data_IF_701738675470
#
_entry.id   IF_701738675470
#
_cell.length_a   1.000
_cell.length_b   1.000
_cell.length_c   1.000
_cell.angle_alpha   90.00
_cell.angle_beta   90.00
_cell.angle_gamma   90.00
#
_symmetry.space_group_name_H-M   'P 1'
#
loop_
_entity.id
_entity.type
_entity.pdbx_description
1 polymer ?
#
# COMPACT_ATOMS: atom_id res chain seq x y z
N UNK A 1 -8.21 18.69 1.38
CA UNK A 1 -8.21 17.77 2.77
C UNK A 1 -8.22 16.29 1.83
N UNK A 2 -8.18 15.51 2.69
CA UNK A 2 -8.19 14.29 2.38
C UNK A 2 -9.07 13.45 3.51
N UNK A 3 -9.44 12.60 3.41
CA UNK A 3 -10.07 11.65 4.63
C UNK A 3 -9.47 10.74 5.38
N UNK A 4 -8.29 10.08 4.43
CA UNK A 4 -7.11 9.21 4.96
C UNK A 4 -5.84 9.79 4.13
N UNK A 5 -4.70 9.21 4.90
CA UNK A 5 -3.35 9.28 4.20
C UNK A 5 -3.05 7.71 4.71
N UNK A 6 -2.80 6.46 3.04
CA UNK A 6 -2.30 5.26 3.15
C UNK A 6 -0.85 5.52 3.07
N UNK A 7 0.09 4.59 3.71
CA UNK A 7 0.83 4.61 3.99
C UNK A 7 1.68 3.21 3.36
N UNK A 8 2.41 2.90 2.44
CA UNK A 8 2.77 1.68 2.09
C UNK A 8 4.16 1.13 2.95
N UNK A 9 4.20 0.20 3.60
CA UNK A 9 5.09 -0.33 4.33
C UNK A 9 6.38 -1.19 3.17
N UNK A 10 7.97 -1.21 4.06
CA UNK A 10 8.78 -1.14 3.00
C UNK A 10 9.76 -2.28 4.05
N UNK A 11 9.42 -2.73 5.01
CA UNK A 11 9.94 -3.49 6.24
C UNK A 11 10.27 -2.45 7.07
N UNK A 12 11.39 -3.13 8.40
CA UNK A 12 12.22 -2.14 9.20
C UNK A 12 13.21 -2.24 8.43
N UNK A 13 13.10 -0.70 7.93
CA UNK A 13 14.08 -0.11 7.34
C UNK A 13 14.07 1.63 7.44
N UNK A 14 14.72 2.70 7.22
CA UNK A 14 14.83 3.91 7.01
C UNK A 14 13.84 4.52 5.78
N UNK A 15 13.49 3.46 5.07
CA UNK A 15 13.09 3.94 3.87
C UNK A 15 11.25 3.68 4.48
N UNK A 16 10.95 2.75 5.23
CA UNK A 16 9.18 2.68 5.96
C UNK A 16 9.28 4.20 6.93
N UNK A 17 10.55 4.05 7.64
CA UNK A 17 10.35 5.22 8.61
C UNK A 17 10.28 6.60 8.25
N UNK A 18 10.36 6.83 6.87
CA UNK A 18 10.41 8.16 6.15
C UNK A 18 9.09 8.29 5.62
N UNK A 19 8.72 6.68 5.38
CA UNK A 19 7.00 6.78 4.68
C UNK A 19 5.99 7.08 5.89
N UNK A 20 6.46 6.40 7.05
CA UNK A 20 5.71 6.24 8.25
C UNK A 20 5.71 8.05 8.58
N UNK A 21 6.68 8.67 8.95
CA UNK A 21 6.72 10.27 9.18
C UNK A 21 6.17 10.96 8.17
N UNK A 22 6.15 10.88 6.99
CA UNK A 22 5.28 11.43 5.82
C UNK A 22 3.86 11.33 6.42
N UNK A 23 3.18 10.31 6.26
CA UNK A 23 2.39 10.02 6.76
C UNK A 23 1.58 10.81 8.00
N UNK A 24 2.49 10.76 9.00
CA UNK A 24 2.41 11.52 10.47
C UNK A 24 2.28 12.88 9.83
N UNK A 25 2.83 13.69 9.27
CA UNK A 25 2.82 15.01 8.61
C UNK A 25 1.94 15.30 8.21
N UNK A 26 1.07 14.45 7.29
CA UNK A 26 -0.02 14.88 6.74
C UNK A 26 -1.39 14.95 7.16
N UNK A 27 -1.14 13.64 8.05
CA UNK A 27 -2.63 13.95 9.34
C UNK A 27 -2.24 15.62 10.43
N UNK A 28 -0.75 15.64 10.87
CA UNK A 28 -0.77 16.55 11.99
C UNK A 28 -1.02 18.16 11.25
N UNK A 29 -0.58 18.09 9.82
CA UNK A 29 -1.11 19.45 8.99
C UNK A 29 -2.50 19.61 8.68
N UNK A 30 -3.23 18.87 8.83
CA UNK A 30 -5.14 18.89 9.39
C UNK A 30 -5.29 18.35 7.84
N UNK A 31 -3.92 17.61 6.71
CA UNK A 31 -4.49 17.69 5.52
C UNK A 31 -5.21 16.55 4.91
N UNK A 32 -4.94 15.02 5.95
CA UNK A 32 -5.60 14.35 5.82
C UNK A 32 -6.42 13.82 7.65
N UNK A 33 -7.65 13.32 7.70
CA UNK A 33 -8.33 12.90 8.95
C UNK A 33 -7.14 11.55 10.17
N UNK A 34 -6.99 10.40 9.15
CA UNK A 34 -6.40 9.44 9.66
C UNK A 34 -5.29 8.72 8.81
N UNK A 35 -4.38 8.35 9.35
CA UNK A 35 -3.40 7.22 9.04
C UNK A 35 -3.86 5.73 9.02
N UNK A 36 -3.79 5.30 7.78
CA UNK A 36 -3.94 3.75 7.25
C UNK A 36 -2.56 3.19 6.97
N UNK A 37 -1.73 2.22 7.53
CA UNK A 37 -0.86 1.42 7.54
C UNK A 37 -0.87 0.35 6.72
N UNK A 38 -0.36 0.14 5.38
CA UNK A 38 -0.80 -1.44 4.80
C UNK A 38 1.03 -2.13 4.45
N UNK A 39 1.15 -2.89 5.47
CA UNK A 39 2.89 -3.18 5.09
C UNK A 39 2.88 -4.97 6.00
N UNK A 40 3.46 -5.44 6.41
CA UNK A 40 4.34 -6.70 6.99
C UNK A 40 4.10 -6.30 8.56
N UNK A 41 3.60 -7.53 9.69
CA UNK A 41 3.83 -7.41 10.88
C UNK A 41 4.64 -6.87 11.78
N UNK A 42 6.12 -6.60 11.25
CA UNK A 42 7.27 -5.98 11.89
C UNK A 42 6.84 -4.52 11.77
N UNK A 43 6.66 -4.48 10.43
CA UNK A 43 6.46 -2.61 9.98
C UNK A 43 5.45 -1.73 10.61
N UNK A 44 3.96 -2.62 10.90
CA UNK A 44 2.95 -2.33 11.35
C UNK A 44 3.31 -1.78 12.90
N UNK A 45 3.97 -2.57 13.94
CA UNK A 45 4.10 -2.00 15.06
C UNK A 45 5.25 -1.07 15.05
N UNK A 46 6.26 -0.98 14.48
CA UNK A 46 6.76 0.07 14.17
C UNK A 46 6.08 1.58 13.75
N UNK A 47 5.18 1.23 12.61
CA UNK A 47 4.17 2.66 12.34
C UNK A 47 3.35 2.71 13.34
N UNK A 48 2.49 1.85 14.08
CA UNK A 48 1.68 2.30 15.42
C UNK A 48 2.54 3.39 16.25
N UNK A 49 3.86 2.81 16.89
CA UNK A 49 4.63 3.01 17.85
C UNK A 49 5.10 4.47 17.13
N UNK A 50 5.64 5.02 16.16
CA UNK A 50 6.33 6.34 15.41
C UNK A 50 4.85 7.59 15.60
N UNK A 51 3.43 6.67 15.40
CA UNK A 51 2.55 7.45 15.17
C UNK A 51 2.23 8.07 16.50
N UNK A 52 2.40 7.41 17.47
CA UNK A 52 1.94 7.46 18.93
C UNK A 52 2.61 8.29 19.18
N UNK A 53 3.71 8.01 19.22
CA UNK A 53 5.03 9.07 19.40
C UNK A 53 5.24 10.34 18.97
N UNK A 54 4.39 10.85 17.59
CA UNK A 54 4.39 11.75 17.08
C UNK A 54 3.09 12.65 17.06
N UNK A 55 2.50 11.92 18.19
CA UNK A 55 1.27 12.74 18.81
C UNK A 55 -0.30 12.39 17.86
N UNK A 56 -0.22 11.39 16.90
CA UNK A 56 -1.61 10.56 16.82
C UNK A 56 -2.05 10.09 17.64
N UNK A 57 -3.81 10.67 18.11
CA UNK A 57 -4.51 9.59 18.60
C UNK A 57 -4.95 8.07 18.11
N UNK A 58 -5.02 7.13 19.24
CA UNK A 58 -5.32 6.13 18.65
C UNK A 58 -6.58 6.10 17.31
N UNK A 59 -7.64 6.84 17.85
CA UNK A 59 -8.74 6.85 16.89
C UNK A 59 -8.49 7.63 15.37
N UNK A 60 -7.01 7.65 15.48
CA UNK A 60 -6.46 8.48 13.55
C UNK A 60 -5.84 7.33 13.12
N UNK A 61 -5.14 6.17 13.71
CA UNK A 61 -4.38 5.06 13.33
C UNK A 61 -5.15 3.91 13.17
N UNK A 62 -4.55 3.72 11.74
CA UNK A 62 -5.35 1.79 11.13
C UNK A 62 -4.01 1.31 11.26
N UNK A 63 -4.04 0.17 10.89
CA UNK A 63 -2.81 -0.63 10.32
C UNK A 63 -3.42 -2.16 10.16
N UNK A 64 -2.81 -2.71 8.89
CA UNK A 64 -3.31 -3.61 8.76
C UNK A 64 -1.82 -4.66 8.01
N UNK A 65 -1.84 -5.47 9.06
CA UNK A 65 -0.10 -6.51 8.67
C UNK A 65 -0.10 -7.41 8.04
N UNK A 66 -1.68 -7.68 7.19
CA UNK A 66 -1.97 -9.19 6.49
C UNK A 66 -1.08 -9.10 4.97
N UNK A 67 -0.62 -7.78 4.58
CA UNK A 67 0.07 -7.05 2.99
C UNK A 67 0.97 -8.15 2.97
N UNK A 68 1.36 -8.88 2.00
CA UNK A 68 2.61 -9.53 1.51
C UNK A 68 3.05 -8.58 0.02
N UNK A 69 2.31 -8.07 -0.33
CA UNK A 69 2.42 -7.68 -2.10
C UNK A 69 1.42 -5.69 -2.16
N UNK A 70 1.88 -5.69 -3.12
CA UNK A 70 1.14 -3.98 -3.66
C UNK A 70 -0.28 -3.81 -3.93
N UNK A 71 -0.69 -5.79 -4.48
CA UNK A 71 -2.34 -6.00 -4.27
C UNK A 71 -3.08 -6.23 -2.78
N UNK A 72 -2.06 -7.02 -1.81
CA UNK A 72 -2.45 -6.85 -0.60
C UNK A 72 -2.98 -5.69 0.20
N UNK A 73 -1.57 -5.06 -0.40
CA UNK A 73 -1.69 -3.60 0.23
C UNK A 73 -3.48 -2.42 -0.12
N UNK A 74 -3.14 -2.59 -1.27
CA UNK A 74 -4.73 -1.98 -1.88
C UNK A 74 -6.16 -2.73 -1.84
N UNK A 75 -5.81 -4.20 -1.16
CA UNK A 75 -7.28 -4.28 -1.19
C UNK A 75 -7.11 -4.26 0.78
N UNK A 76 -6.54 -4.36 1.69
CA UNK A 76 -6.75 -4.48 2.91
C UNK A 76 -7.17 -3.04 3.33
N UNK A 77 -6.51 -1.48 2.61
CA UNK A 77 -6.44 -0.65 2.24
C UNK A 77 -8.16 0.05 2.18
N UNK A 78 -8.86 -0.91 0.95
CA UNK A 78 -9.83 -0.89 0.45
C UNK A 78 -10.97 -0.90 1.37
N UNK A 79 -10.95 -2.73 2.28
CA UNK A 79 -11.47 -2.88 3.16
C UNK A 79 -12.16 -1.48 4.27
N UNK A 80 -10.53 -0.93 4.95
CA UNK A 80 -10.51 0.09 5.89
C UNK A 80 -11.15 0.90 5.23
N UNK A 81 -11.16 1.40 4.45
CA UNK A 81 -11.65 2.92 3.59
C UNK A 81 -12.80 2.79 3.85
N UNK A 82 -13.39 1.59 3.21
CA UNK A 82 -14.87 1.12 3.12
C UNK A 82 -15.71 1.64 4.34
N UNK A 83 -15.52 0.25 4.86
CA UNK A 83 -15.66 0.71 6.48
C UNK A 83 -16.00 1.66 7.31
N UNK A 84 -14.96 2.75 7.12
CA UNK A 84 -14.61 4.28 7.53
C UNK A 84 -15.47 5.12 6.87
N UNK A 85 -16.71 4.47 5.32
CA UNK A 85 -16.90 5.66 4.23
C UNK A 85 -16.01 6.66 4.09
N UNK A 86 -14.61 6.38 3.72
CA UNK A 86 -13.73 7.27 3.56
C UNK A 86 -12.94 6.74 1.59
N UNK A 87 -13.33 7.77 0.70
CA UNK A 87 -13.25 7.76 -0.23
C UNK A 87 -12.17 8.86 -1.04
N UNK A 88 -11.57 9.92 -0.13
CA UNK A 88 -10.49 10.85 -1.01
C UNK A 88 -9.25 10.66 -0.47
N UNK A 89 -8.60 10.25 -0.85
CA UNK A 89 -7.48 9.51 -0.08
C UNK A 89 -5.84 10.08 -0.42
N UNK A 90 -5.09 10.17 0.59
CA UNK A 90 -3.63 10.44 -0.18
C UNK A 90 -2.83 9.27 -0.10
N UNK A 91 -2.15 9.22 -1.02
CA UNK A 91 -1.13 7.51 -1.53
C UNK A 91 0.36 8.02 -0.84
N UNK A 92 1.02 7.74 0.15
CA UNK A 92 2.24 7.56 0.78
C UNK A 92 2.79 6.23 0.53
N UNK A 93 4.13 6.91 -0.61
CA UNK A 93 5.10 5.39 -0.79
C UNK A 93 6.67 6.07 -1.56
N UNK A 94 7.48 5.46 -1.73
CA UNK A 94 8.49 6.01 -2.10
C UNK A 94 8.42 6.16 -3.99
N UNK A 95 8.95 7.91 -4.45
CA UNK A 95 8.74 8.11 -5.22
C UNK A 95 9.15 7.25 -6.63
N UNK A 96 9.79 6.51 -6.67
CA UNK A 96 10.56 5.02 -7.82
C UNK A 96 9.30 3.96 -7.79
N UNK A 97 8.54 3.90 -6.44
CA UNK A 97 7.43 3.17 -6.63
C UNK A 97 5.98 3.35 -6.51
N UNK A 98 6.06 4.38 -6.66
CA UNK A 98 4.54 5.29 -7.03
C UNK A 98 3.69 4.78 -7.87
N UNK A 99 4.55 5.18 -9.27
CA UNK A 99 3.56 4.63 -10.63
C UNK A 99 3.14 3.29 -10.22
N UNK A 100 3.55 2.39 -9.84
CA UNK A 100 3.41 0.97 -9.77
C UNK A 100 2.16 0.73 -8.82
N UNK A 101 2.12 1.43 -7.92
CA UNK A 101 1.40 1.70 -6.47
C UNK A 101 0.24 2.41 -7.21
N UNK A 102 0.02 3.67 -7.55
CA UNK A 102 -1.32 4.29 -7.95
C UNK A 102 -2.01 3.78 -9.02
N UNK A 103 -1.24 3.07 -10.00
CA UNK A 103 -1.80 1.77 -11.05
C UNK A 103 -2.71 0.90 -10.19
N UNK A 104 -2.23 0.24 -9.19
CA UNK A 104 -2.79 -0.84 -8.95
C UNK A 104 -4.16 -0.70 -7.54
N UNK A 105 -3.35 0.84 -6.88
CA UNK A 105 -4.55 1.23 -5.91
C UNK A 105 -5.54 1.51 -6.74
N UNK A 106 -5.51 2.41 -7.74
CA UNK A 106 -6.92 3.02 -8.63
C UNK A 106 -7.83 1.55 -9.27
N UNK A 107 -6.69 0.59 -9.70
CA UNK A 107 -7.77 -0.64 -10.05
C UNK A 107 -8.27 -1.08 -9.20
N UNK A 108 -7.56 -1.46 -8.13
CA UNK A 108 -8.45 -2.39 -7.00
C UNK A 108 -9.26 -1.22 -6.22
N UNK A 109 -9.15 -0.03 -5.93
CA UNK A 109 -10.08 0.95 -5.01
C UNK A 109 -11.21 0.95 -6.10
N UNK A 110 -11.25 1.28 -7.58
CA UNK A 110 -12.08 1.22 -8.49
C UNK A 110 -12.61 2.90 -8.33
N UNK A 111 -13.66 3.56 -9.15
CA UNK A 111 -13.83 4.77 -9.54
C UNK A 111 -14.31 5.74 -8.56
N UNK A 112 -14.90 4.98 -7.37
CA UNK A 112 -15.69 5.48 -6.10
C UNK A 112 -14.46 5.91 -5.48
N UNK A 113 -12.86 6.23 -5.48
CA UNK A 113 -11.75 6.37 -4.62
C UNK A 113 -11.31 7.63 -5.44
N UNK A 114 -10.95 8.54 -4.85
CA UNK A 114 -10.13 9.81 -5.47
C UNK A 114 -8.20 9.67 -5.10
N UNK A 115 -7.59 9.24 -5.18
CA UNK A 115 -6.09 9.14 -4.77
C UNK A 115 -5.49 9.98 -4.93
N UNK A 116 -4.34 10.70 -4.40
CA UNK A 116 -3.67 11.93 -4.83
C UNK A 116 -2.07 11.20 -4.23
N UNK A 117 -0.85 10.91 -5.27
CA UNK A 117 0.18 10.27 -5.19
C UNK A 117 0.61 11.65 -3.74
N UNK A 118 1.39 11.08 -2.77
CA UNK A 118 1.82 11.94 -2.20
C UNK A 118 4.08 10.96 -1.84
N UNK A 119 4.53 11.61 -2.74
CA UNK A 119 5.62 10.59 -2.99
C UNK A 119 6.85 11.14 -2.16
N UNK A 120 7.80 9.77 -1.53
CA UNK A 120 8.47 9.94 -1.03
C UNK A 120 10.06 9.87 -1.53
N UNK A 121 11.06 11.04 -1.16
CA UNK A 121 12.24 10.55 -2.15
C UNK A 121 12.97 9.43 -1.34
N UNK A 122 13.65 8.43 -1.96
CA UNK A 122 14.51 7.46 -1.86
C UNK A 122 15.39 7.39 -2.76
N UNK A 123 16.76 6.37 -2.08
CA UNK A 123 17.71 5.82 -3.54
C UNK A 123 17.99 4.77 -3.16
N UNK A 124 16.97 4.07 -4.15
CA UNK A 124 17.02 2.24 -4.20
C UNK A 124 17.78 2.00 -4.93
N UNK A 125 18.73 0.70 -4.82
CA UNK A 125 19.80 0.03 -5.65
C UNK A 125 18.91 -0.66 -6.97
N UNK A 126 19.99 -0.28 -7.62
CA UNK A 126 19.56 -0.72 -9.27
C UNK A 126 18.60 -1.88 -9.17
N UNK A 127 19.00 -2.86 -8.74
CA UNK A 127 18.14 -4.54 -8.69
C UNK A 127 16.96 -4.11 -8.10
N UNK A 128 16.69 -3.31 -7.14
CA UNK A 128 14.79 -2.68 -6.29
C UNK A 128 14.44 -2.22 -7.99
N UNK A 129 15.16 -1.05 -8.76
CA UNK A 129 14.70 -0.58 -9.88
C UNK A 129 14.32 -1.32 -11.08
N UNK A 130 14.85 -2.24 -11.28
CA UNK A 130 14.83 -3.41 -12.41
C UNK A 130 13.83 -4.29 -12.12
N UNK A 131 13.36 -4.66 -10.59
CA UNK A 131 12.06 -5.93 -10.21
C UNK A 131 10.86 -4.71 -10.31
N UNK A 132 11.09 -3.14 -10.11
CA UNK A 132 10.43 -2.54 -10.29
C UNK A 132 9.51 -2.27 -11.78
N UNK A 133 10.67 -2.29 -12.47
CA UNK A 133 10.04 -2.50 -13.79
C UNK A 133 9.35 -3.34 -14.06
N UNK A 134 10.49 -4.61 -13.82
CA UNK A 134 9.46 -5.84 -14.79
C UNK A 134 8.05 -6.01 -13.96
N UNK A 135 7.96 -5.72 -12.38
CA UNK A 135 6.49 -5.45 -12.73
C UNK A 135 6.13 -4.96 -12.85
N UNK A 136 5.76 -3.48 -13.11
CA UNK A 136 5.25 -2.71 -14.30
C UNK A 136 4.13 -3.33 -15.35
N UNK A 137 5.56 -4.60 -15.78
CA UNK A 137 4.88 -4.67 -17.34
C UNK A 137 4.22 -6.10 -17.24
N UNK A 138 3.39 -6.41 -15.58
CA UNK A 138 2.60 -7.64 -15.54
C UNK A 138 1.17 -6.40 -15.79
N UNK A 139 1.47 -5.38 -15.15
CA UNK A 139 0.07 -4.52 -14.41
C UNK A 139 -1.30 -4.83 -15.71
N UNK A 140 -1.16 -4.66 -17.05
CA UNK A 140 -1.55 -4.45 -18.04
C UNK A 140 -2.20 -5.99 -18.74
N UNK A 141 -1.29 -6.32 -18.41
CA UNK A 141 -2.03 -8.46 -18.17
C UNK A 141 -3.04 -8.57 -17.32
N UNK A 142 -2.80 -8.29 -16.14
CA UNK A 142 -4.09 -8.52 -14.88
C UNK A 142 -4.90 -7.75 -15.55
N UNK A 143 -5.05 -6.52 -15.64
CA UNK A 143 -6.07 -5.21 -16.02
C UNK A 143 -6.97 -6.23 -17.04
N UNK A 144 -6.33 -7.27 -17.98
CA UNK A 144 -7.59 -7.80 -19.01
C UNK A 144 -7.71 -8.66 -18.45
N UNK A 145 -7.81 -9.33 -17.52
CA UNK A 145 -9.09 -10.40 -16.65
C UNK A 145 -9.73 -9.73 -15.27
N UNK A 146 -9.19 -8.90 -14.87
CA UNK A 146 -10.58 -8.30 -13.96
C UNK A 146 -10.62 -6.81 -14.12
N UNK A 147 -11.83 -6.56 -14.26
CA UNK A 147 -12.75 -5.07 -14.05
C UNK A 147 -11.56 -4.50 -13.19
N UNK A 148 -12.06 -2.82 -13.10
CA UNK A 148 -11.77 -2.04 -11.47
C UNK A 148 -12.57 -2.00 -10.39
N UNK A 149 -12.29 -2.12 -9.52
CA UNK A 149 -13.05 -2.48 -8.39
C UNK A 149 -13.34 -3.71 -8.12
N UNK A 150 -12.71 -4.68 -8.57
CA UNK A 150 -12.91 -6.12 -8.32
C UNK A 150 -11.99 -7.14 -7.60
N UNK A 151 -12.03 -6.23 -6.30
CA UNK A 151 -10.40 -6.33 -5.26
C UNK A 151 -11.17 -7.67 -4.99
N UNK A 152 -12.22 -8.32 -4.64
CA UNK A 152 -12.14 -9.74 -4.00
C UNK A 152 -11.71 -10.79 -5.50
N UNK A 153 -11.94 -10.40 -6.71
CA UNK A 153 -11.69 -11.21 -7.70
C UNK A 153 -9.97 -11.11 -8.13
N UNK A 154 -9.53 -10.15 -7.89
CA UNK A 154 -7.82 -9.71 -7.95
C UNK A 154 -7.19 -10.33 -6.71
N UNK A 155 -8.16 -10.06 -5.34
CA UNK A 155 -7.09 -10.54 -4.62
C UNK A 155 -7.09 -12.07 -4.46
N UNK A 156 -8.32 -12.87 -4.76
CA UNK A 156 -8.73 -14.20 -5.15
C UNK A 156 -7.37 -14.82 -6.47
N UNK A 157 -7.04 -14.29 -7.30
CA UNK A 157 -6.54 -14.75 -8.45
C UNK A 157 -4.75 -14.62 -8.04
N UNK A 158 -4.51 -13.27 -7.53
CA UNK A 158 -3.17 -12.90 -7.09
C UNK A 158 -2.73 -14.07 -5.84
N UNK A 159 -3.37 -14.41 -4.41
CA UNK A 159 -3.46 -15.48 -3.56
C UNK A 159 -3.62 -16.88 -4.57
N UNK A 160 -3.82 -16.99 -5.45
CA UNK A 160 -4.12 -18.48 -6.41
C UNK A 160 -2.66 -19.07 -7.19
N UNK A 161 -2.24 -17.66 -7.59
CA UNK A 161 -0.84 -17.50 -8.52
C UNK A 161 0.14 -17.61 -7.35
N UNK A 162 0.31 -17.06 -6.16
CA UNK A 162 1.01 -17.09 -5.18
C UNK A 162 1.20 -18.76 -4.65
N UNK A 163 0.19 -19.40 -4.47
CA UNK A 163 0.31 -20.86 -4.41
C UNK A 163 0.76 -21.68 -5.03
N UNK A 164 0.52 -21.54 -6.61
CA UNK A 164 0.83 -22.23 -7.90
C UNK A 164 2.76 -22.08 -7.60
N UNK A 165 3.08 -20.31 -7.79
CA UNK A 165 4.51 -20.48 -7.77
C UNK A 165 5.17 -21.31 -6.42
N UNK A 166 4.85 -20.66 -5.21
CA UNK A 166 5.51 -21.78 -4.13
C UNK A 166 5.71 -22.91 -4.40
N UNK A 167 4.68 -23.93 -4.80
CA UNK A 167 4.70 -25.07 -5.63
C UNK A 167 5.68 -25.62 -6.31
N UNK A 168 5.60 -24.94 -7.19
CA UNK A 168 6.36 -25.43 -8.49
C UNK A 168 8.31 -25.09 -7.72
N UNK A 169 8.41 -23.76 -6.54
CA UNK A 169 9.59 -23.29 -5.68
C UNK A 169 10.29 -24.78 -4.66
N UNK A 170 9.04 -25.37 -4.72
CA UNK A 170 9.30 -26.26 -3.53
C UNK A 170 9.26 -27.72 -4.37
N UNK A 171 8.89 -28.04 -4.92
CA UNK A 171 9.16 -28.89 -6.05
C UNK A 171 10.72 -29.08 -6.63
N UNK A 172 11.66 -28.37 -6.31
CA UNK A 172 12.64 -28.29 -7.45
C UNK A 172 14.12 -28.74 -6.04
N UNK A 173 13.91 -29.70 -5.86
CA UNK A 173 14.86 -30.80 -4.84
C UNK A 173 15.17 -31.91 -5.65
#
# INVERSE_FOLDING_TARGET
MYDAVIVLGAGINDISVGRIKKGIEVVKSGLARILVFVGGSDDGALAASLSRTHGLNDSQIYIDTNSRNTVDNAYYAKKILERLNMKKVALVTSKFHMERSLAIFEWVLGDEFSIVPVPVEDEPDREVVEKEECLKKLIPLMKSFFAKGDAEGIKKAVDSLYVILRSLLQEGD
#
